data_IF_943771699630
#
_entry.id   IF_943771699630
#
_cell.length_a   1.000
_cell.length_b   1.000
_cell.length_c   1.000
_cell.angle_alpha   90.00
_cell.angle_beta   90.00
_cell.angle_gamma   90.00
#
_symmetry.space_group_name_H-M   'P 1'
#
loop_
_entity.id
_entity.type
_entity.pdbx_description
1 polymer ?
#
# COMPACT_ATOMS: atom_id res chain seq x y z
N UNK A 1 3.29 -17.16 -11.72
CA UNK A 1 1.91 -16.76 -11.47
C UNK A 1 1.58 -16.48 -10.34
N UNK A 2 0.53 -15.98 -9.85
CA UNK A 2 -0.19 -16.12 -8.69
C UNK A 2 -1.33 -17.28 -8.62
N UNK A 3 -0.93 -17.76 -7.66
CA UNK A 3 -1.92 -19.05 -7.56
C UNK A 3 -2.66 -18.75 -6.02
N UNK A 4 -3.86 -18.57 -6.56
CA UNK A 4 -4.79 -17.73 -5.22
C UNK A 4 -5.62 -18.91 -4.35
N UNK A 5 -5.80 -19.14 -3.71
CA UNK A 5 -6.77 -19.53 -2.64
C UNK A 5 -5.46 -21.03 -1.93
N UNK A 6 -4.40 -20.80 -2.09
CA UNK A 6 -3.51 -21.54 -1.97
C UNK A 6 -2.20 -21.68 -0.90
N UNK A 7 -2.58 -20.17 -0.06
CA UNK A 7 -1.74 -20.12 0.67
C UNK A 7 -1.51 -19.17 2.04
N UNK A 8 -3.30 -20.03 2.34
CA UNK A 8 -3.64 -18.93 3.54
C UNK A 8 -3.12 -19.63 4.80
N UNK A 9 -2.86 -20.74 4.87
CA UNK A 9 -2.44 -21.32 6.24
C UNK A 9 -0.65 -20.93 6.55
N UNK A 10 -0.07 -20.60 5.51
CA UNK A 10 1.87 -20.42 5.40
C UNK A 10 2.11 -19.45 6.35
N UNK A 11 1.48 -18.50 6.71
CA UNK A 11 2.17 -17.50 7.53
C UNK A 11 2.02 -18.20 9.40
N UNK A 12 1.36 -19.05 9.48
CA UNK A 12 0.78 -19.54 10.45
C UNK A 12 1.40 -21.30 10.67
N UNK A 13 1.45 -22.00 9.38
CA UNK A 13 1.63 -23.51 9.09
C UNK A 13 3.34 -24.06 10.09
N UNK A 14 3.41 -25.32 10.62
CA UNK A 14 4.59 -25.76 10.76
C UNK A 14 5.03 -25.53 9.47
N UNK A 15 6.76 -26.13 9.54
CA UNK A 15 7.61 -26.29 8.69
C UNK A 15 7.06 -27.51 7.75
N UNK A 16 6.11 -28.44 7.99
CA UNK A 16 6.15 -29.15 7.39
C UNK A 16 5.05 -28.74 6.35
N UNK A 17 3.93 -28.11 6.30
CA UNK A 17 2.70 -27.30 6.26
C UNK A 17 3.34 -26.10 5.42
N UNK A 18 4.31 -25.59 5.56
CA UNK A 18 4.81 -24.45 4.49
C UNK A 18 5.60 -25.13 3.69
N UNK A 19 6.34 -26.27 3.57
CA UNK A 19 6.59 -27.42 2.50
C UNK A 19 5.84 -27.68 1.61
N UNK A 20 4.83 -28.42 2.01
CA UNK A 20 3.47 -28.95 1.44
C UNK A 20 3.07 -27.43 0.43
N UNK A 21 2.50 -26.33 1.28
CA UNK A 21 2.15 -25.04 0.08
C UNK A 21 3.14 -24.79 -0.56
N UNK A 22 4.62 -24.58 -0.36
CA UNK A 22 5.76 -24.16 -1.42
C UNK A 22 6.00 -25.33 -2.42
N UNK A 23 5.63 -26.76 -2.13
CA UNK A 23 5.86 -27.41 -3.05
C UNK A 23 4.48 -27.85 -4.25
N UNK A 24 3.41 -27.57 -3.60
CA UNK A 24 1.99 -27.25 -4.36
C UNK A 24 2.06 -26.02 -5.22
N UNK A 25 2.74 -25.13 -4.95
CA UNK A 25 2.97 -23.43 -5.74
C UNK A 25 3.76 -24.07 -6.83
N UNK A 26 5.30 -24.80 -6.38
CA UNK A 26 6.30 -24.78 -7.41
C UNK A 26 5.83 -26.17 -8.43
N UNK A 27 4.86 -26.83 -8.23
CA UNK A 27 4.04 -27.99 -8.92
C UNK A 27 3.40 -27.31 -9.94
N UNK A 28 2.74 -26.29 -9.22
CA UNK A 28 1.36 -25.79 -10.29
C UNK A 28 2.44 -24.87 -11.38
N UNK A 29 3.44 -24.20 -11.14
CA UNK A 29 3.91 -23.40 -11.63
C UNK A 29 4.96 -24.48 -13.07
N UNK A 30 5.01 -25.61 -12.47
CA UNK A 30 6.07 -26.32 -13.55
C UNK A 30 4.94 -27.07 -14.69
N UNK A 31 3.59 -27.03 -13.63
CA UNK A 31 2.55 -28.10 -14.78
C UNK A 31 2.01 -26.71 -15.74
N UNK A 32 1.72 -25.39 -15.32
CA UNK A 32 1.54 -24.66 -16.19
C UNK A 32 2.29 -24.44 -17.30
N UNK A 33 3.75 -24.29 -16.72
CA UNK A 33 4.70 -23.80 -18.26
C UNK A 33 4.76 -25.07 -18.91
N UNK A 34 4.51 -26.35 -18.28
CA UNK A 34 4.47 -27.43 -19.26
C UNK A 34 3.12 -27.35 -20.45
N UNK A 35 1.95 -26.87 -19.46
CA UNK A 35 0.68 -27.52 -20.34
C UNK A 35 1.02 -26.19 -21.58
N UNK A 36 1.40 -25.04 -21.69
CA UNK A 36 1.95 -24.54 -22.42
C UNK A 36 2.64 -24.38 -23.35
N UNK A 37 3.58 -25.14 -23.06
CA UNK A 37 4.94 -25.42 -23.77
C UNK A 37 4.84 -26.75 -24.55
N UNK A 38 3.70 -27.52 -24.21
CA UNK A 38 3.35 -28.73 -25.02
C UNK A 38 1.87 -29.81 -25.47
N UNK A 39 0.96 -28.44 -24.30
CA UNK A 39 -0.89 -29.59 -24.99
C UNK A 39 -1.32 -28.85 -26.26
N UNK A 40 -1.31 -30.00 -27.19
CA UNK A 40 -1.91 -29.72 -28.28
C UNK A 40 -3.19 -29.16 -28.37
N UNK A 41 -3.97 -28.63 -27.46
CA UNK A 41 -4.81 -27.87 -27.11
C UNK A 41 -4.15 -25.78 -27.20
N UNK A 42 -3.04 -26.01 -26.60
CA UNK A 42 -2.63 -24.57 -26.90
C UNK A 42 -1.98 -24.46 -28.17
N UNK A 43 -2.71 -22.71 -28.68
CA UNK A 43 -2.08 -22.47 -30.02
C UNK A 43 -0.77 -22.85 -30.66
N UNK A 44 -0.22 -23.28 -31.72
CA UNK A 44 1.41 -23.54 -32.17
C UNK A 44 1.77 -22.89 -31.84
N UNK A 45 1.79 -21.98 -32.27
CA UNK A 45 2.68 -20.36 -32.35
C UNK A 45 2.70 -19.79 -31.08
N UNK A 46 1.80 -19.68 -30.15
CA UNK A 46 2.48 -19.80 -28.53
C UNK A 46 2.73 -21.28 -27.81
N UNK A 47 2.39 -22.28 -28.33
CA UNK A 47 4.11 -23.04 -27.63
C UNK A 47 5.05 -22.93 -28.44
N UNK A 48 5.33 -22.61 -29.59
CA UNK A 48 6.69 -22.45 -30.19
C UNK A 48 7.18 -21.36 -29.33
N UNK A 49 6.65 -20.35 -29.07
CA UNK A 49 7.11 -19.24 -28.39
C UNK A 49 7.37 -19.54 -26.87
N UNK A 50 6.71 -20.07 -26.22
CA UNK A 50 7.17 -20.56 -25.22
C UNK A 50 8.35 -21.70 -24.44
N UNK A 51 8.04 -22.22 -25.54
CA UNK A 51 9.25 -23.03 -25.65
C UNK A 51 10.40 -22.58 -25.72
N UNK A 52 10.52 -21.45 -25.98
CA UNK A 52 11.82 -20.61 -25.90
C UNK A 52 12.49 -20.26 -24.61
N UNK A 53 11.48 -20.20 -24.05
CA UNK A 53 11.66 -19.41 -21.92
C UNK A 53 12.01 -21.33 -21.73
N UNK A 54 13.36 -21.19 -20.59
CA UNK A 54 13.33 -22.01 -19.58
C UNK A 54 13.55 -21.67 -18.06
N UNK A 55 14.32 -22.58 -17.32
CA UNK A 55 14.57 -21.46 -16.25
C UNK A 55 16.20 -21.39 -16.75
N UNK A 56 16.47 -20.06 -15.76
CA UNK A 56 17.65 -19.48 -15.72
C UNK A 56 18.93 -20.72 -15.24
N UNK A 57 19.56 -20.67 -16.58
CA UNK A 57 20.89 -21.20 -16.59
C UNK A 57 21.79 -21.30 -15.18
N UNK A 58 22.18 -20.40 -15.01
CA UNK A 58 23.26 -19.63 -13.49
C UNK A 58 22.59 -19.40 -12.49
N UNK A 59 21.50 -19.33 -12.49
CA UNK A 59 20.62 -19.18 -10.99
C UNK A 59 20.02 -20.25 -10.16
N UNK A 60 20.34 -20.24 -9.26
CA UNK A 60 20.27 -21.29 -8.25
C UNK A 60 20.45 -22.98 -9.08
N UNK A 61 21.62 -23.13 -9.36
CA UNK A 61 22.21 -24.49 -10.10
C UNK A 61 21.95 -25.45 -8.88
N UNK A 62 22.18 -25.34 -8.10
CA UNK A 62 22.47 -26.38 -6.79
C UNK A 62 21.08 -26.83 -6.19
N UNK A 63 19.95 -26.16 -6.81
CA UNK A 63 18.00 -26.41 -6.62
C UNK A 63 17.67 -26.51 -7.74
N UNK A 64 18.42 -27.34 -9.08
CA UNK A 64 17.71 -27.37 -10.35
C UNK A 64 16.89 -26.02 -10.66
N UNK A 65 17.98 -25.21 -10.81
CA UNK A 65 17.61 -23.82 -10.97
C UNK A 65 16.08 -22.91 -10.46
N UNK A 66 15.84 -23.50 -9.41
CA UNK A 66 14.28 -23.10 -8.77
C UNK A 66 14.92 -22.37 -7.26
N UNK A 67 13.99 -20.95 -7.08
CA UNK A 67 14.19 -20.36 -5.62
C UNK A 67 13.86 -21.07 -4.74
N UNK A 68 14.88 -21.02 -3.49
CA UNK A 68 14.92 -21.51 -2.13
C UNK A 68 13.49 -21.00 -1.15
N UNK A 69 13.05 -19.98 -1.75
CA UNK A 69 11.49 -19.67 -1.08
C UNK A 69 10.68 -19.42 -2.02
N UNK A 70 9.50 -19.44 -1.18
CA UNK A 70 8.52 -18.48 -2.20
C UNK A 70 8.77 -16.86 -1.69
N UNK A 71 8.40 -16.15 -2.98
CA UNK A 71 8.25 -14.61 -2.78
C UNK A 71 7.11 -14.17 -2.02
N UNK A 72 7.06 -14.50 -0.62
CA UNK A 72 5.73 -14.15 0.10
C UNK A 72 5.67 -12.83 0.47
N UNK A 73 4.54 -12.10 0.06
CA UNK A 73 4.26 -10.64 -0.21
C UNK A 73 3.58 -10.03 0.96
N UNK A 74 2.78 -10.86 1.85
CA UNK A 74 1.96 -10.53 2.86
C UNK A 74 1.75 -12.02 4.05
N UNK A 75 2.06 -11.52 5.36
CA UNK A 75 1.82 -12.33 6.19
C UNK A 75 1.21 -11.67 7.19
N UNK A 76 1.87 -11.89 9.01
CA UNK A 76 1.43 -11.26 9.87
C UNK A 76 1.76 -10.26 9.94
N UNK A 77 0.83 -9.02 10.51
CA UNK A 77 1.48 -8.04 10.96
C UNK A 77 1.30 -7.87 12.19
N UNK A 78 2.25 -6.84 13.24
CA UNK A 78 2.12 -6.51 14.25
C UNK A 78 0.71 -5.49 14.32
N UNK A 79 0.16 -5.16 15.70
CA UNK A 79 -0.61 -4.35 16.12
C UNK A 79 0.48 -3.46 16.67
N UNK A 80 0.18 -1.93 16.18
CA UNK A 80 0.95 -0.96 17.02
C UNK A 80 0.28 -0.11 17.33
N UNK A 81 1.23 1.03 17.90
CA UNK A 81 0.17 2.02 18.35
C UNK A 81 -0.47 3.19 17.24
N UNK A 82 -0.18 2.59 16.17
CA UNK A 82 -1.12 3.14 15.20
C UNK A 82 -1.29 2.13 14.18
N UNK A 83 -2.34 2.33 13.57
CA UNK A 83 -2.89 1.08 12.46
C UNK A 83 -2.96 1.61 11.36
N UNK A 84 -2.11 2.11 10.11
CA UNK A 84 -2.10 2.46 9.12
C UNK A 84 -3.29 2.21 8.05
N UNK A 85 -3.93 2.87 7.45
CA UNK A 85 -4.98 2.53 7.03
C UNK A 85 -5.19 3.13 5.41
N UNK A 86 -6.03 3.14 4.40
CA UNK A 86 -6.70 3.15 3.26
C UNK A 86 -6.84 4.68 3.04
N UNK A 87 -7.48 5.17 4.06
CA UNK A 87 -7.35 6.68 4.62
C UNK A 87 -6.43 7.82 4.35
N UNK A 88 -4.91 7.06 5.39
CA UNK A 88 -3.95 7.61 5.13
C UNK A 88 -3.37 7.80 3.89
N UNK A 89 -3.77 7.15 2.39
CA UNK A 89 -3.32 7.09 1.52
C UNK A 89 -4.25 8.67 0.42
N UNK A 90 -5.26 8.70 1.07
CA UNK A 90 -6.35 9.21 0.88
C UNK A 90 -6.21 10.67 1.71
N UNK A 91 -7.81 10.71 2.69
CA UNK A 91 -8.01 11.89 3.18
C UNK A 91 -7.16 12.33 4.44
N UNK A 92 -6.13 11.51 5.05
CA UNK A 92 -5.76 11.89 6.10
C UNK A 92 -4.13 11.60 5.66
N UNK A 93 -3.22 12.27 4.83
CA UNK A 93 -2.33 11.84 4.35
C UNK A 93 -0.95 12.71 5.26
N UNK A 94 -1.26 13.43 6.48
CA UNK A 94 -0.25 13.72 7.60
C UNK A 94 -0.33 13.61 8.88
N UNK A 95 0.58 13.52 9.13
CA UNK A 95 0.72 12.66 10.71
C UNK A 95 1.59 13.32 11.79
N UNK A 96 1.07 13.34 12.80
CA UNK A 96 1.86 14.52 13.95
C UNK A 96 2.81 14.08 14.08
N UNK A 97 3.16 12.32 14.28
CA UNK A 97 4.32 11.74 14.32
C UNK A 97 5.01 11.00 12.98
N UNK A 98 4.77 11.82 11.83
CA UNK A 98 5.17 11.48 10.36
C UNK A 98 6.40 10.73 10.54
N UNK A 99 7.27 10.15 10.36
CA UNK A 99 8.57 9.92 10.02
C UNK A 99 9.43 9.75 8.68
N UNK A 100 8.66 9.55 8.03
CA UNK A 100 8.72 9.28 6.20
C UNK A 100 7.41 9.25 5.42
N UNK A 101 7.83 9.26 4.23
CA UNK A 101 6.76 9.34 3.66
C UNK A 101 6.30 8.23 2.39
N UNK A 102 5.24 7.37 2.42
CA UNK A 102 5.31 6.79 0.88
C UNK A 102 4.91 7.47 -0.02
N UNK A 103 5.11 7.05 -1.05
CA UNK A 103 3.72 7.13 -2.46
C UNK A 103 4.06 6.43 -3.69
N UNK A 104 3.53 4.88 -3.63
CA UNK A 104 3.47 3.72 -4.33
C UNK A 104 1.73 3.68 -4.15
N UNK A 105 1.08 3.44 -5.43
CA UNK A 105 -0.64 3.26 -5.81
C UNK A 105 -0.46 2.03 -5.07
N UNK A 106 -1.97 2.55 -4.49
CA UNK A 106 -2.16 1.19 -3.83
C UNK A 106 -2.41 -0.39 -4.64
N UNK A 107 -1.98 -1.36 -4.34
CA UNK A 107 -1.48 -2.42 -5.19
C UNK A 107 -1.55 -3.33 -4.28
N UNK A 108 -3.21 -3.91 -4.35
CA UNK A 108 -3.54 -5.39 -3.38
C UNK A 108 -3.56 -6.50 -4.38
N UNK A 109 -3.27 -7.25 -4.25
CA UNK A 109 -3.39 -8.45 -4.94
C UNK A 109 -4.75 -9.41 -4.32
N UNK A 110 -5.28 -10.21 -5.24
CA UNK A 110 -6.03 -10.88 -4.91
C UNK A 110 -5.93 -11.90 -3.79
N UNK A 111 -7.06 -12.05 -2.67
CA UNK A 111 -7.13 -12.17 -1.48
C UNK A 111 -7.77 -13.46 -1.63
N UNK A 112 -8.50 -13.70 -2.21
CA UNK A 112 -9.08 -14.99 -2.63
C UNK A 112 -10.30 -14.77 -4.01
N UNK A 113 -10.29 -15.79 -4.56
CA UNK A 113 -10.97 -16.39 -5.68
C UNK A 113 -12.24 -17.08 -4.92
N UNK A 114 -13.65 -16.28 -5.45
CA UNK A 114 -14.69 -16.99 -4.77
C UNK A 114 -15.78 -16.88 -6.11
N UNK A 115 -16.62 -18.06 -6.35
CA UNK A 115 -17.68 -18.37 -7.22
C UNK A 115 -19.21 -17.72 -6.74
N UNK A 116 -19.62 -17.18 -7.26
CA UNK A 116 -20.85 -15.97 -6.52
C UNK A 116 -22.01 -16.87 -6.66
N UNK A 117 -22.91 -16.76 -6.17
CA UNK A 117 -24.39 -17.43 -6.47
C UNK A 117 -24.75 -17.75 -7.73
N UNK A 118 -24.75 -16.60 -8.58
CA UNK A 118 -25.18 -16.78 -9.72
C UNK A 118 -24.08 -17.72 -10.78
N UNK A 119 -22.93 -18.20 -10.47
CA UNK A 119 -21.85 -19.01 -10.53
C UNK A 119 -21.21 -18.18 -11.54
N UNK A 120 -20.48 -16.73 -11.36
CA UNK A 120 -19.50 -16.60 -11.60
C UNK A 120 -18.34 -16.39 -10.74
N UNK A 121 -17.63 -16.16 -10.93
CA UNK A 121 -16.11 -16.26 -10.81
C UNK A 121 -15.65 -14.87 -10.50
N UNK A 122 -15.10 -14.47 -9.16
CA UNK A 122 -14.97 -12.91 -8.42
C UNK A 122 -13.75 -12.95 -7.95
N UNK A 123 -12.60 -12.53 -8.13
CA UNK A 123 -11.43 -11.82 -7.47
C UNK A 123 -12.19 -11.06 -6.37
N UNK A 124 -11.51 -10.83 -5.08
CA UNK A 124 -11.54 -10.23 -3.78
C UNK A 124 -10.66 -10.18 -3.10
N UNK A 125 -10.31 -8.39 -2.93
CA UNK A 125 -9.20 -8.03 -2.30
C UNK A 125 -8.45 -7.34 -2.70
N UNK A 126 -8.75 -7.75 -4.32
CA UNK A 126 -7.27 -7.16 -5.34
C UNK A 126 -8.11 -5.53 -5.48
N UNK A 127 -6.44 -4.37 -5.53
CA UNK A 127 -7.05 -3.30 -6.22
C UNK A 127 -5.89 -3.08 -6.93
N UNK A 128 -5.95 -2.75 -7.96
CA UNK A 128 -5.10 -2.67 -9.19
C UNK A 128 -4.98 -1.02 -9.38
N UNK A 129 -3.91 -0.56 -9.24
CA UNK A 129 -3.17 0.58 -9.01
C UNK A 129 -4.76 2.27 -9.07
N UNK A 130 -4.99 1.30 -7.64
CA UNK A 130 -5.90 2.70 -7.36
C UNK A 130 -5.32 4.13 -6.78
N UNK A 131 -5.78 5.06 -6.98
CA UNK A 131 -5.44 6.58 -6.37
C UNK A 131 -4.31 6.03 -5.38
N UNK A 132 -3.82 7.30 -5.11
CA UNK A 132 -3.01 7.77 -3.72
C UNK A 132 -2.55 9.39 -3.79
N UNK A 133 -2.50 9.94 -2.28
CA UNK A 133 -1.94 10.80 -2.04
C UNK A 133 -0.61 10.67 -1.60
N UNK A 134 0.73 11.26 -1.82
CA UNK A 134 1.84 10.98 -1.22
C UNK A 134 1.85 11.24 0.40
N UNK A 135 1.63 10.21 1.29
CA UNK A 135 1.39 10.33 2.56
C UNK A 135 2.51 10.18 3.60
N UNK A 136 2.48 10.62 4.90
CA UNK A 136 3.54 10.31 5.92
C UNK A 136 2.82 8.82 6.79
N UNK A 137 4.06 8.23 6.90
CA UNK A 137 4.57 7.18 7.72
C UNK A 137 4.62 7.35 9.55
N UNK A 138 3.20 7.27 9.60
CA UNK A 138 3.18 7.23 11.42
C UNK A 138 4.27 6.41 12.19
N UNK A 139 5.13 6.86 13.13
CA UNK A 139 6.02 6.39 14.07
C UNK A 139 5.63 5.02 14.78
N UNK A 140 4.34 5.73 15.11
CA UNK A 140 3.75 4.82 16.04
C UNK A 140 2.73 3.62 15.20
N UNK A 141 3.06 3.29 14.07
CA UNK A 141 3.34 1.97 12.67
C UNK A 141 4.09 1.22 12.93
N UNK A 142 5.19 1.49 13.41
CA UNK A 142 6.95 0.96 13.78
C UNK A 142 6.40 -0.44 14.77
N UNK A 143 6.08 0.61 15.95
CA UNK A 143 6.29 0.16 17.58
C UNK A 143 5.22 -0.27 18.07
N UNK A 144 5.27 -2.08 18.75
CA UNK A 144 4.39 -2.29 19.73
C UNK A 144 3.33 -1.43 20.21
N UNK A 145 2.69 -1.84 21.29
CA UNK A 145 1.62 -1.41 22.44
C UNK A 145 2.42 -1.24 23.55
N UNK A 146 2.89 -0.73 24.42
CA UNK A 146 3.90 -0.35 25.27
C UNK A 146 3.13 -1.46 26.14
N UNK A 147 2.20 -2.09 26.62
CA UNK A 147 2.28 -3.53 26.87
C UNK A 147 2.12 -4.61 26.63
N UNK A 148 2.65 -4.68 25.31
CA UNK A 148 3.21 -5.89 24.54
C UNK A 148 4.71 -5.87 24.51
N UNK A 149 5.38 -4.87 24.23
CA UNK A 149 6.89 -4.68 24.04
C UNK A 149 7.28 -3.62 24.15
N UNK A 150 8.30 -3.37 24.86
CA UNK A 150 9.11 -1.66 25.43
C UNK A 150 10.21 -1.50 24.41
N UNK A 151 10.73 -2.44 23.86
CA UNK A 151 12.00 -2.69 23.08
C UNK A 151 11.95 -2.86 21.77
N UNK A 152 11.36 -3.14 20.99
CA UNK A 152 10.85 -3.61 19.51
C UNK A 152 10.73 -2.52 18.61
N UNK A 153 11.40 -2.56 17.41
CA UNK A 153 10.76 -2.07 16.13
C UNK A 153 10.44 -3.02 15.17
N UNK A 154 9.28 -3.12 14.18
CA UNK A 154 8.87 -3.89 13.08
C UNK A 154 8.77 -2.80 12.01
N UNK A 155 9.76 -3.28 11.21
CA UNK A 155 10.16 -1.98 9.99
C UNK A 155 9.09 -2.86 8.68
N UNK A 156 8.83 -4.14 8.44
CA UNK A 156 8.76 -4.65 7.37
C UNK A 156 7.14 -4.89 7.81
N UNK A 157 6.60 -6.19 8.55
CA UNK A 157 5.49 -6.80 9.15
C UNK A 157 4.89 -5.73 9.87
N UNK A 158 5.00 -4.07 9.90
CA UNK A 158 4.58 -2.66 10.51
C UNK A 158 2.96 -3.07 10.58
N UNK A 159 2.52 -2.27 11.52
CA UNK A 159 1.15 -2.20 11.79
C UNK A 159 0.11 -0.93 10.68
N UNK A 160 -0.25 -2.13 9.74
CA UNK A 160 -1.02 -1.76 8.68
C UNK A 160 -2.20 -2.50 8.07
N UNK A 161 -3.48 -2.11 7.94
CA UNK A 161 -4.34 -2.45 7.26
C UNK A 161 -3.92 -3.43 5.68
N UNK A 162 -4.78 -4.14 5.31
CA UNK A 162 -4.26 -4.67 3.63
C UNK A 162 -4.16 -3.89 2.87
N UNK A 163 -5.32 -3.45 2.39
CA UNK A 163 -5.22 -2.19 1.59
C UNK A 163 -4.00 -1.39 1.22
N UNK A 164 -3.13 -0.15 2.61
CA UNK A 164 -2.57 0.25 2.33
C UNK A 164 -1.07 -0.16 2.38
N UNK A 165 -0.94 -1.49 3.23
CA UNK A 165 0.43 -2.61 2.82
C UNK A 165 0.47 -2.71 1.26
N UNK A 166 -0.27 -2.99 0.29
CA UNK A 166 0.11 -2.83 -1.12
C UNK A 166 1.12 -1.66 -1.41
N UNK A 167 0.74 -0.44 -0.84
CA UNK A 167 1.96 0.80 -1.32
C UNK A 167 2.95 0.61 -0.01
N UNK A 168 2.51 0.51 1.39
CA UNK A 168 3.88 0.39 2.08
C UNK A 168 5.34 -0.77 2.13
N UNK A 169 4.61 -1.72 1.22
CA UNK A 169 5.24 -2.73 1.00
C UNK A 169 6.58 -2.97 0.06
N UNK A 170 6.71 -1.65 -0.57
CA UNK A 170 7.99 -1.13 -1.36
C UNK A 170 9.21 -1.40 -0.82
N UNK A 171 10.32 -1.81 -1.24
CA UNK A 171 11.45 -1.68 -0.90
C UNK A 171 12.38 -0.21 -0.19
N UNK A 172 11.79 0.96 -0.96
CA UNK A 172 12.13 2.34 -0.72
C UNK A 172 11.36 2.33 1.17
N UNK A 173 10.35 2.35 0.94
CA UNK A 173 9.43 2.47 1.94
C UNK A 173 10.62 1.25 2.88
N UNK A 174 10.76 0.51 3.20
CA UNK A 174 11.19 -0.59 4.16
C UNK A 174 12.62 0.43 4.08
N UNK A 175 13.61 0.68 3.15
CA UNK A 175 14.60 1.89 3.90
C UNK A 175 14.25 2.86 4.16
N UNK A 176 13.39 3.36 4.31
CA UNK A 176 12.59 4.86 5.08
C UNK A 176 12.54 4.31 6.86
N UNK A 177 11.57 3.38 6.59
CA UNK A 177 11.53 2.64 7.95
C UNK A 177 12.33 2.16 8.75
N UNK A 178 12.73 1.76 8.10
CA UNK A 178 14.54 0.88 8.79
C UNK A 178 15.53 2.19 9.09
N UNK A 179 15.94 3.33 8.44
CA UNK A 179 16.71 4.35 8.69
C UNK A 179 15.79 4.61 10.01
N UNK A 180 14.10 5.28 9.88
CA UNK A 180 13.72 5.61 11.08
C UNK A 180 14.07 4.79 12.61
N UNK A 181 13.39 3.85 12.45
CA UNK A 181 13.89 2.81 13.07
C UNK A 181 15.29 2.75 14.34
N UNK A 182 16.05 3.04 13.09
CA UNK A 182 17.63 2.84 13.56
C UNK A 182 17.73 4.04 14.53
N UNK A 183 17.50 5.46 14.26
CA UNK A 183 17.47 6.57 14.64
C UNK A 183 17.02 6.54 15.79
N UNK A 184 15.49 5.89 15.65
CA UNK A 184 14.64 6.09 17.16
C UNK A 184 15.41 5.23 18.04
N UNK A 185 15.74 3.78 17.92
CA UNK A 185 16.46 3.17 18.72
C UNK A 185 17.68 3.44 19.47
N UNK A 186 18.60 4.09 18.54
CA UNK A 186 19.95 5.03 18.89
C UNK A 186 19.59 5.74 20.41
N UNK A 187 18.55 6.31 20.27
CA UNK A 187 17.93 7.61 20.70
C UNK A 187 17.25 6.93 22.17
N UNK A 188 16.63 5.76 22.23
CA UNK A 188 15.83 5.54 22.90
C UNK A 188 17.47 4.74 24.27
N UNK A 189 18.16 3.95 22.71
CA UNK A 189 19.27 3.53 23.92
C UNK A 189 20.12 4.59 24.89
N UNK A 190 20.38 5.57 24.03
CA UNK A 190 21.06 7.05 24.65
C UNK A 190 20.22 7.25 26.01
N UNK A 191 19.21 7.73 25.90
CA UNK A 191 18.08 8.10 27.22
C UNK A 191 17.57 7.25 27.79
N UNK A 192 17.68 6.05 27.79
CA UNK A 192 17.51 4.45 28.17
C UNK A 192 16.28 4.90 28.45
N UNK A 193 14.90 4.93 27.67
CA UNK A 193 13.42 5.21 27.20
C UNK A 193 13.24 3.95 26.40
N UNK A 194 12.06 3.51 26.71
CA UNK A 194 11.50 2.40 25.79
C UNK A 194 11.13 3.45 24.61
N UNK A 195 10.85 2.65 23.00
CA UNK A 195 10.22 2.76 21.97
C UNK A 195 9.30 3.72 21.57
N UNK A 196 8.33 3.63 22.50
CA UNK A 196 6.95 4.31 22.64
C UNK A 196 7.39 5.96 23.20
N UNK A 197 8.38 6.13 24.22
CA UNK A 197 8.92 7.43 24.69
C UNK A 197 9.98 8.14 23.95
N UNK A 198 10.32 7.97 23.06
CA UNK A 198 11.59 8.42 21.72
C UNK A 198 10.28 9.74 21.49
N UNK A 199 11.62 10.73 21.63
CA UNK A 199 11.18 12.15 21.40
C UNK A 199 11.02 12.80 19.95
N UNK A 200 9.49 12.80 19.53
CA UNK A 200 9.40 12.42 18.23
C UNK A 200 9.58 13.83 17.31
N UNK A 201 9.87 14.92 17.92
CA UNK A 201 10.06 16.09 17.56
C UNK A 201 11.58 16.18 17.46
N UNK A 202 12.64 15.65 18.28
CA UNK A 202 13.72 15.49 18.08
C UNK A 202 13.80 14.07 16.80
N UNK A 203 13.26 13.20 17.03
CA UNK A 203 13.71 12.17 15.88
C UNK A 203 13.30 12.95 14.36
N UNK A 204 12.36 13.34 14.06
CA UNK A 204 12.28 14.22 12.80
C UNK A 204 13.35 15.28 12.56
N UNK A 205 13.80 16.32 13.51
CA UNK A 205 15.01 16.79 13.21
C UNK A 205 16.24 16.01 13.15
N UNK A 206 16.55 14.90 13.65
CA UNK A 206 17.50 13.94 12.96
C UNK A 206 17.45 13.60 11.98
N UNK A 207 16.19 12.52 11.44
CA UNK A 207 15.80 12.32 10.28
C UNK A 207 16.40 13.37 9.21
N UNK A 208 15.33 14.62 9.36
CA UNK A 208 15.60 15.47 8.54
C UNK A 208 17.03 16.24 8.03
N UNK A 209 17.62 16.30 9.35
CA UNK A 209 19.78 16.37 8.92
C UNK A 209 20.46 15.68 8.49
N UNK A 210 20.17 14.18 8.58
CA UNK A 210 20.14 13.46 7.68
C UNK A 210 19.33 13.00 6.32
N UNK A 211 18.41 13.28 5.51
CA UNK A 211 17.92 13.61 4.72
C UNK A 211 17.04 12.82 4.41
N UNK A 212 16.36 12.15 5.43
CA UNK A 212 14.84 11.81 5.32
C UNK A 212 14.05 13.00 5.11
N UNK A 213 13.01 12.59 3.71
CA UNK A 213 12.18 12.96 3.00
C UNK A 213 11.37 13.21 4.63
N UNK A 214 10.67 13.73 5.28
CA UNK A 214 8.93 14.11 5.99
C UNK A 214 8.01 15.06 5.65
N UNK A 215 8.12 15.43 4.71
CA UNK A 215 7.04 16.11 3.96
C UNK A 215 7.21 16.09 2.36
N UNK A 216 6.25 15.95 1.40
CA UNK A 216 5.97 15.84 0.43
C UNK A 216 5.59 17.50 -0.55
N UNK A 217 6.76 17.96 -0.58
CA UNK A 217 6.79 19.39 -1.43
C UNK A 217 6.68 19.04 -2.86
N UNK A 218 5.39 19.40 -3.45
CA UNK A 218 5.17 19.33 -4.73
C UNK A 218 5.61 19.33 -5.63
N UNK A 219 5.80 19.46 -6.84
CA UNK A 219 6.26 19.60 -8.07
C UNK A 219 5.68 20.27 -8.96
N UNK A 220 5.46 21.37 -9.13
CA UNK A 220 4.60 22.78 -10.04
C UNK A 220 4.44 21.79 -10.93
N UNK A 221 2.82 21.96 -11.55
CA UNK A 221 2.35 21.66 -12.61
C UNK A 221 1.81 20.05 -12.49
N UNK A 222 2.15 19.74 -11.20
CA UNK A 222 1.46 17.98 -11.76
C UNK A 222 0.19 18.15 -11.01
N UNK A 223 -0.54 19.12 -10.59
CA UNK A 223 -1.89 19.61 -9.97
C UNK A 223 -1.84 20.43 -9.24
N UNK A 224 -2.71 20.91 -8.85
CA UNK A 224 -3.20 22.54 -8.14
C UNK A 224 -2.98 22.28 -7.14
N UNK A 225 -2.06 23.60 -6.60
CA UNK A 225 -1.82 23.98 -4.54
C UNK A 225 -3.47 24.41 -4.39
N UNK A 226 -3.62 23.99 -3.11
CA UNK A 226 -4.50 25.37 -2.44
C UNK A 226 -3.82 26.15 -2.41
N UNK A 227 -2.21 26.69 -2.20
CA UNK A 227 -1.56 27.96 -1.72
C UNK A 227 -2.19 28.53 -3.53
N UNK A 228 -2.05 28.04 -4.42
CA UNK A 228 -2.02 28.49 -5.76
C UNK A 228 -3.04 29.38 -6.51
N UNK A 229 -4.32 29.16 -5.57
CA UNK A 229 -5.24 29.99 -5.47
C UNK A 229 -5.64 30.61 -4.81
N UNK A 230 -6.48 32.07 -5.22
CA UNK A 230 -7.22 33.06 -4.00
C UNK A 230 -8.06 32.40 -3.46
N UNK A 231 -8.56 32.81 -2.28
CA UNK A 231 -9.89 32.39 -1.74
C UNK A 231 -10.05 31.52 -0.89
N UNK A 232 -11.31 30.89 -0.24
CA UNK A 232 -11.35 29.83 0.24
C UNK A 232 -11.59 28.18 -0.70
N UNK A 233 -10.30 27.95 -0.64
CA UNK A 233 -10.11 26.49 -1.81
C UNK A 233 -10.18 25.47 -1.03
N UNK A 234 -11.40 24.74 -1.81
CA UNK A 234 -11.84 23.40 -0.95
C UNK A 234 -11.27 21.73 -1.95
N UNK A 235 -10.86 20.88 -1.57
CA UNK A 235 -10.28 19.75 -2.14
C UNK A 235 -11.42 18.58 -2.46
N UNK A 236 -11.37 17.61 -2.65
CA UNK A 236 -12.56 16.40 -2.81
C UNK A 236 -12.98 16.07 -1.19
N UNK A 237 -11.34 16.26 -0.81
CA UNK A 237 -11.42 15.56 0.90
C UNK A 237 -11.82 16.29 1.79
N UNK A 238 -12.35 17.74 1.59
CA UNK A 238 -13.01 18.62 2.46
C UNK A 238 -14.62 18.51 2.42
N UNK A 239 -15.03 17.24 1.36
CA UNK A 239 -16.58 17.37 1.23
C UNK A 239 -16.88 16.07 2.50
N UNK A 240 -18.14 16.58 2.73
CA UNK A 240 -19.00 15.02 3.94
C UNK A 240 -20.02 14.41 2.30
N UNK A 241 -19.54 13.60 1.80
CA UNK A 241 -19.64 12.59 1.00
C UNK A 241 -20.60 11.18 1.93
N UNK A 242 -21.92 11.34 0.89
CA UNK A 242 -22.60 10.48 0.72
C UNK A 242 -23.07 9.67 -0.45
N UNK A 243 -23.36 8.24 -0.47
CA UNK A 243 -23.38 6.93 -1.83
C UNK A 243 -22.24 6.42 -2.02
N UNK A 244 -21.80 5.70 -3.02
CA UNK A 244 -20.73 5.14 -3.19
C UNK A 244 -19.87 6.01 -4.11
N UNK A 245 -18.55 6.20 -3.45
CA UNK A 245 -17.09 7.29 -4.59
C UNK A 245 -16.62 6.39 -4.27
N UNK A 246 -15.39 6.94 -5.99
CA UNK A 246 -14.32 5.91 -6.34
C UNK A 246 -13.23 6.86 -6.53
N UNK A 247 -12.62 7.02 -6.58
CA UNK A 247 -11.19 7.96 -6.54
C UNK A 247 -10.46 7.19 -8.44
N UNK A 248 -10.00 8.60 -8.83
CA UNK A 248 -9.15 9.06 -10.02
C UNK A 248 -8.34 9.37 -10.56
N UNK A 249 -7.23 9.40 -10.96
CA UNK A 249 -6.29 10.50 -11.27
C UNK A 249 -5.99 10.51 -13.00
N UNK A 250 -7.36 9.81 -13.71
CA UNK A 250 -7.15 10.19 -15.07
C UNK A 250 -7.50 11.15 -15.89
N UNK A 251 -7.86 12.06 -15.42
CA UNK A 251 -8.30 13.27 -15.81
C UNK A 251 -7.20 14.51 -15.10
N UNK A 252 -6.64 15.46 -15.97
CA UNK A 252 -5.85 16.69 -14.93
C UNK A 252 -6.30 17.73 -15.89
N UNK A 253 -5.89 18.80 -15.29
CA UNK A 253 -5.47 19.18 -13.96
C UNK A 253 -7.14 18.79 -12.92
N UNK A 254 -6.30 18.16 -11.28
CA UNK A 254 -7.13 18.12 -10.48
C UNK A 254 -6.49 19.21 -9.01
N UNK A 255 -7.28 19.66 -8.08
CA UNK A 255 -6.64 19.81 -7.08
C UNK A 255 -6.12 18.94 -6.09
N UNK A 256 -5.41 19.78 -5.55
CA UNK A 256 -4.15 18.40 -4.84
C UNK A 256 -4.24 16.95 -5.32
N UNK A 257 -4.55 15.97 -5.25
CA UNK A 257 -3.48 14.56 -5.35
C UNK A 257 -4.73 13.43 -6.20
N UNK A 258 -5.90 13.64 -6.27
CA UNK A 258 -6.78 12.99 -7.22
C UNK A 258 -7.91 13.63 -7.03
N UNK A 259 -9.19 12.99 -7.71
CA UNK A 259 -10.67 13.35 -7.56
C UNK A 259 -11.41 12.38 -7.20
N UNK A 260 -12.57 12.26 -6.22
CA UNK A 260 -13.89 11.59 -5.83
C UNK A 260 -14.84 11.87 -7.32
N UNK A 261 -14.84 10.83 -7.86
CA UNK A 261 -16.03 10.42 -8.43
C UNK A 261 -17.12 9.18 -8.21
N UNK A 262 -18.78 9.78 -8.57
CA UNK A 262 -19.72 8.77 -8.41
C UNK A 262 -19.87 8.28 -9.96
N UNK A 263 -19.67 6.78 -9.97
CA UNK A 263 -20.59 6.15 -11.09
C UNK A 263 -22.32 6.18 -10.94
N UNK A 264 -22.74 6.99 -12.75
CA UNK A 264 -24.16 7.35 -12.65
C UNK A 264 -24.84 5.93 -12.53
N UNK A 265 -26.19 5.88 -11.98
CA UNK A 265 -26.27 4.47 -11.80
C UNK A 265 -28.13 5.34 -11.87
N UNK A 266 -28.96 4.32 -12.22
CA UNK A 266 -30.61 4.78 -12.35
C UNK A 266 -30.88 4.91 -10.94
N UNK A 267 -30.60 4.28 -10.08
CA UNK A 267 -30.87 4.42 -8.38
C UNK A 267 -29.95 4.36 -7.39
N UNK A 268 -29.24 5.02 -7.71
CA UNK A 268 -28.18 5.30 -6.59
C UNK A 268 -27.98 7.32 -7.01
N UNK A 269 -28.13 8.00 -6.01
CA UNK A 269 -27.59 8.99 -6.04
C UNK A 269 -26.77 9.38 -4.81
N UNK A 270 -25.37 9.73 -5.39
CA UNK A 270 -24.17 10.28 -4.93
C UNK A 270 -24.45 11.33 -4.39
N UNK A 271 -23.99 12.27 -2.79
CA UNK A 271 -24.07 13.64 -3.08
C UNK A 271 -22.76 13.82 -2.42
N UNK A 272 -21.61 15.29 -2.73
CA UNK A 272 -20.49 15.59 -1.65
C UNK A 272 -21.06 17.21 -1.38
N UNK A 273 -21.10 16.97 0.33
CA UNK A 273 -21.61 18.86 0.22
C UNK A 273 -20.08 19.25 1.23
N UNK A 274 -19.50 19.94 0.46
CA UNK A 274 -18.61 21.45 0.67
C UNK A 274 -19.45 22.55 1.75
N UNK A 275 -18.79 22.20 3.25
CA UNK A 275 -18.96 23.93 4.30
C UNK A 275 -18.07 24.52 4.12
N UNK A 276 -17.79 25.42 3.46
CA UNK A 276 -16.55 26.61 3.62
C UNK A 276 -16.97 27.48 5.16
N UNK A 277 -15.97 27.93 5.89
CA UNK A 277 -16.20 28.72 7.37
C UNK A 277 -15.42 29.88 6.36
N UNK A 278 -16.47 30.90 6.48
CA UNK A 278 -16.13 32.39 5.91
C UNK A 278 -16.13 32.96 7.21
N UNK A 279 -14.73 33.63 6.90
CA UNK A 279 -14.43 34.83 7.88
C UNK A 279 -15.06 36.36 7.95
N UNK A 280 -15.66 36.71 7.02
CA UNK A 280 -16.70 37.55 7.07
C UNK A 280 -18.03 38.12 5.73
N UNK A 281 -19.04 38.41 6.21
CA UNK A 281 -20.07 38.51 5.67
C UNK A 281 -19.82 39.24 4.17
N UNK A 282 -20.14 38.74 2.84
CA UNK A 282 -20.51 39.69 1.50
C UNK A 282 -20.69 38.35 0.59
N UNK A 283 -21.04 38.89 -0.66
CA UNK A 283 -20.50 38.35 -1.82
C UNK A 283 -19.72 37.55 -2.19
N UNK A 284 -19.70 36.45 -2.81
CA UNK A 284 -18.78 35.28 -3.04
C UNK A 284 -19.62 34.54 -4.23
N UNK A 285 -18.13 34.66 -5.03
CA UNK A 285 -18.33 33.93 -6.27
C UNK A 285 -17.65 32.77 -6.23
N UNK A 286 -18.57 31.27 -6.82
CA UNK A 286 -18.79 30.09 -6.67
C UNK A 286 -18.44 29.83 -7.53
N UNK A 287 -16.91 29.18 -7.77
CA UNK A 287 -16.16 27.97 -8.47
C UNK A 287 -16.25 26.84 -8.43
N UNK A 288 -16.75 25.94 -9.55
CA UNK A 288 -16.27 24.38 -9.48
C UNK A 288 -15.29 24.24 -10.51
N UNK A 289 -14.59 23.44 -10.58
CA UNK A 289 -13.24 22.59 -11.51
C UNK A 289 -13.96 21.61 -11.91
#
# INVERSE_FOLDING_TARGET
MDLVNASWNYPTGTYKEREDIENYHKEYQQGYLYFLANDPNVPEELRKDSQRYGYPKDEFADNNNWPYSLYTREGRRMLGSYLMKQQDAWSDATKADGIGMGSYFMDCHTVQQIITADGLQTQEGEMVHAPFKPYEIAYGSLIPLATDCENLFVTVCMSASHTIYGSLRMEPVFMINGHAAGVAAAMAIKNKQTVQQVDITKLREKLSAQGQILKYNTKPGFFIAKESEEGYVMDDTDATVKGSWLHSISSAPFLLYNYQFATQTPVETATATYQPNFDDDGTYEVQLM
#
